data_IF_129089193377
#
_entry.id   IF_129089193377
#
_cell.length_a   1.000
_cell.length_b   1.000
_cell.length_c   1.000
_cell.angle_alpha   90.00
_cell.angle_beta   90.00
_cell.angle_gamma   90.00
#
_symmetry.space_group_name_H-M   'P 1'
#
loop_
_entity.id
_entity.type
_entity.pdbx_description
1 polymer ?
#
# COMPACT_ATOMS: atom_id res chain seq x y z
N UNK A 1 -4.48 -3.16 0.11
CA UNK A 1 -3.24 -3.44 1.25
C UNK A 1 -4.11 -4.54 2.13
N UNK A 2 -3.34 -5.77 2.04
CA UNK A 2 -3.76 -6.76 3.02
C UNK A 2 -4.53 -6.00 4.41
N UNK A 3 -5.77 -7.17 5.14
CA UNK A 3 -5.62 -7.11 6.56
C UNK A 3 -4.59 -7.34 7.41
N UNK A 4 -3.89 -6.06 8.55
CA UNK A 4 -3.13 -6.50 9.40
C UNK A 4 -1.63 -6.01 8.39
N UNK A 5 -1.67 -5.33 7.27
CA UNK A 5 -0.45 -5.12 7.09
C UNK A 5 -0.53 -3.40 7.30
N UNK A 6 0.46 -2.32 7.65
CA UNK A 6 0.51 -1.11 7.15
C UNK A 6 1.42 -0.64 6.21
N UNK A 7 0.62 0.26 5.52
CA UNK A 7 1.35 0.49 4.28
C UNK A 7 2.07 2.60 4.52
N UNK A 8 2.91 2.36 3.88
CA UNK A 8 3.34 3.54 3.79
C UNK A 8 3.67 3.77 1.74
N UNK A 9 3.19 5.19 1.67
CA UNK A 9 3.27 5.71 0.46
C UNK A 9 4.66 6.88 0.82
N UNK A 10 5.25 6.77 -0.27
CA UNK A 10 6.72 7.85 -0.30
C UNK A 10 7.02 8.34 -1.61
N UNK A 11 6.53 9.72 -2.12
CA UNK A 11 7.19 10.17 -3.21
C UNK A 11 8.89 10.02 -3.17
N UNK A 12 9.14 9.58 -4.23
CA UNK A 12 10.75 9.72 -4.53
C UNK A 12 11.01 10.80 -5.47
N UNK A 13 9.80 10.56 -6.94
CA UNK A 13 10.22 11.61 -7.70
C UNK A 13 10.28 13.32 -7.62
N UNK A 14 10.25 14.21 -8.06
CA UNK A 14 10.37 15.68 -8.31
C UNK A 14 9.23 16.03 -8.64
N UNK A 15 7.95 15.67 -8.49
CA UNK A 15 6.81 16.48 -9.02
C UNK A 15 5.58 15.71 -8.52
N UNK A 16 4.56 15.99 -7.87
CA UNK A 16 3.99 15.63 -7.17
C UNK A 16 3.10 13.92 -7.41
N UNK A 17 2.52 13.19 -6.28
CA UNK A 17 2.23 12.13 -5.75
C UNK A 17 0.87 11.89 -5.87
N UNK A 18 0.15 11.56 -6.79
CA UNK A 18 -1.07 11.02 -6.73
C UNK A 18 -1.33 10.16 -6.41
N UNK A 19 -2.55 10.26 -5.41
CA UNK A 19 -2.95 8.40 -5.08
C UNK A 19 -3.92 9.06 -4.95
N UNK A 20 -4.86 7.42 -5.65
CA UNK A 20 -6.19 7.09 -5.06
C UNK A 20 -6.81 6.00 -4.22
N UNK A 21 -7.31 5.96 -3.25
CA UNK A 21 -7.32 4.73 -2.56
C UNK A 21 -8.70 4.43 -1.92
N UNK A 22 -9.26 3.29 -2.00
CA UNK A 22 -10.69 2.58 -1.63
C UNK A 22 -10.48 1.81 0.35
N UNK A 23 -11.08 2.18 0.90
CA UNK A 23 -10.53 2.01 2.41
C UNK A 23 -12.53 1.41 2.73
N UNK A 24 -12.60 0.88 3.55
CA UNK A 24 -13.44 0.44 4.27
C UNK A 24 -13.82 1.56 5.79
N UNK A 25 -14.59 1.88 6.07
CA UNK A 25 -15.33 3.08 6.41
C UNK A 25 -14.51 2.84 8.12
N UNK A 26 -14.81 1.63 8.62
CA UNK A 26 -13.67 1.35 10.15
C UNK A 26 -12.51 1.01 9.64
N UNK A 27 -12.12 1.18 8.89
CA UNK A 27 -10.28 0.88 8.39
C UNK A 27 -9.72 2.27 9.22
N UNK A 28 -9.29 1.52 10.88
CA UNK A 28 -8.32 2.97 11.42
C UNK A 28 -6.73 2.82 11.28
N UNK A 29 -6.08 3.73 10.72
CA UNK A 29 -4.49 3.48 10.81
C UNK A 29 -3.68 3.54 12.09
N UNK A 30 -3.19 2.84 12.32
CA UNK A 30 -2.06 2.11 13.44
C UNK A 30 -0.69 3.16 13.28
N UNK A 31 -1.18 4.29 13.69
CA UNK A 31 0.09 5.25 13.83
C UNK A 31 1.29 5.16 14.91
N UNK A 32 0.62 4.64 16.26
CA UNK A 32 1.38 4.62 17.19
C UNK A 32 2.56 3.57 17.18
N UNK A 33 2.82 2.76 16.47
CA UNK A 33 3.88 1.90 15.60
C UNK A 33 4.90 2.71 14.95
N UNK A 34 4.43 3.42 14.31
CA UNK A 34 5.30 4.28 13.38
C UNK A 34 6.20 5.62 14.17
N UNK A 35 5.11 5.94 15.29
CA UNK A 35 6.16 7.01 16.35
C UNK A 35 6.91 6.32 16.91
N UNK A 36 6.70 5.40 17.51
CA UNK A 36 7.60 5.07 18.19
C UNK A 36 9.07 4.22 17.38
N UNK A 37 8.61 3.55 16.63
CA UNK A 37 9.88 3.10 15.99
C UNK A 37 10.48 4.52 15.20
N UNK A 38 9.37 5.82 14.85
CA UNK A 38 9.88 6.59 14.08
C UNK A 38 10.29 6.32 12.39
N UNK A 39 9.00 5.84 11.98
CA UNK A 39 9.52 4.91 10.35
C UNK A 39 8.89 3.80 10.49
N UNK A 40 8.44 3.23 9.20
CA UNK A 40 8.47 1.82 8.81
C UNK A 40 10.17 1.11 9.53
N UNK A 41 9.83 -0.51 8.95
CA UNK A 41 11.21 -0.97 8.77
C UNK A 41 12.38 -0.65 8.10
N UNK A 42 11.85 -0.18 6.92
CA UNK A 42 12.76 0.55 6.22
C UNK A 42 12.44 2.16 5.32
N UNK A 43 13.39 2.86 5.89
CA UNK A 43 13.49 3.77 4.91
C UNK A 43 13.95 3.80 3.67
N UNK A 44 12.87 4.68 2.66
CA UNK A 44 13.53 4.85 0.86
C UNK A 44 13.86 5.93 1.04
N UNK A 45 15.31 5.98 0.57
CA UNK A 45 16.06 7.31 0.30
C UNK A 45 16.43 7.30 -1.69
N UNK A 46 15.88 8.23 -1.80
CA UNK A 46 16.76 9.02 -3.30
C UNK A 46 17.72 9.27 -3.32
N UNK A 47 19.37 9.05 -4.17
CA UNK A 47 19.82 8.83 -4.47
C UNK A 47 20.25 9.12 -6.12
N UNK A 48 20.32 10.29 -6.36
CA UNK A 48 20.31 10.13 -7.90
C UNK A 48 18.72 10.32 -8.69
N UNK A 49 19.04 9.53 -9.51
CA UNK A 49 17.69 8.26 -10.17
C UNK A 49 16.96 7.41 -9.81
N UNK A 50 18.08 6.94 -8.29
CA UNK A 50 17.57 5.58 -7.89
C UNK A 50 17.31 5.45 -6.40
N UNK A 51 15.76 5.26 -6.18
CA UNK A 51 15.27 4.80 -4.77
C UNK A 51 15.99 3.58 -4.13
N UNK A 52 16.61 3.77 -2.68
CA UNK A 52 17.27 2.39 -1.93
C UNK A 52 16.26 2.14 -1.01
N UNK A 53 16.41 1.22 -0.45
CA UNK A 53 15.60 0.89 0.77
C UNK A 53 17.10 0.66 2.03
N UNK A 54 16.93 1.60 2.93
CA UNK A 54 17.80 1.62 3.86
C UNK A 54 17.13 0.96 5.38
N UNK A 55 17.80 0.17 6.07
CA UNK A 55 16.65 -0.60 7.35
C UNK A 55 17.06 0.38 8.57
N UNK A 56 15.95 0.56 9.08
CA UNK A 56 15.12 1.28 10.16
C UNK A 56 16.23 0.33 11.58
N UNK A 57 17.24 1.15 12.20
CA UNK A 57 18.17 0.76 13.64
C UNK A 57 16.92 0.44 14.45
N UNK A 58 15.80 1.26 14.69
CA UNK A 58 15.10 0.76 15.68
C UNK A 58 14.31 -0.58 15.71
N UNK A 59 14.43 -1.08 14.57
CA UNK A 59 13.73 -2.20 14.41
C UNK A 59 14.82 -3.89 14.96
N UNK A 60 14.73 -4.52 15.49
CA UNK A 60 15.38 -6.07 15.77
C UNK A 60 15.45 -6.56 14.58
N UNK A 61 16.95 -6.23 14.24
CA UNK A 61 18.09 -7.45 12.95
C UNK A 61 18.14 -8.87 13.13
N UNK A 62 18.18 -9.73 12.40
CA UNK A 62 17.63 -8.86 10.77
C UNK A 62 16.52 -8.53 10.34
N UNK A 63 16.31 -7.57 9.63
CA UNK A 63 15.19 -7.46 8.89
C UNK A 63 14.94 -8.85 7.87
N UNK A 64 13.32 -8.92 7.77
CA UNK A 64 13.37 -9.76 6.36
C UNK A 64 14.10 -8.70 5.26
N UNK A 65 14.24 -9.55 4.10
CA UNK A 65 14.46 -9.09 2.99
C UNK A 65 13.28 -7.99 2.22
N UNK A 66 13.57 -6.99 1.51
CA UNK A 66 12.15 -6.15 0.84
C UNK A 66 11.70 -6.71 -0.30
N UNK A 67 10.38 -7.29 -0.64
CA UNK A 67 10.23 -7.62 -1.44
C UNK A 67 9.41 -6.48 -2.62
N UNK A 68 10.06 -6.53 -3.80
CA UNK A 68 10.14 -5.85 -4.94
C UNK A 68 8.86 -6.52 -5.80
N UNK A 69 7.73 -5.93 -6.05
CA UNK A 69 6.86 -5.82 -7.43
C UNK A 69 6.40 -4.93 -8.56
N UNK A 70 6.34 -5.52 -9.39
CA UNK A 70 5.57 -4.58 -10.64
C UNK A 70 3.63 -4.63 -10.06
N UNK A 71 3.45 -3.38 -10.09
CA UNK A 71 1.79 -3.29 -10.58
C UNK A 71 1.33 -4.41 -11.35
N UNK A 72 0.06 -4.74 -10.88
CA UNK A 72 -0.87 -5.64 -11.70
C UNK A 72 -2.05 -5.34 -12.14
N UNK A 73 -2.48 -5.67 -13.42
CA UNK A 73 -3.73 -5.04 -13.95
C UNK A 73 -4.43 -6.21 -13.06
N UNK A 74 -6.00 -5.46 -12.22
CA UNK A 74 -6.71 -6.22 -11.48
C UNK A 74 -8.17 -5.77 -12.24
N UNK A 75 -8.14 -5.29 -12.88
CA UNK A 75 -9.87 -5.64 -13.67
C UNK A 75 -11.10 -6.29 -13.14
N UNK A 76 -10.62 -7.75 -13.07
CA UNK A 76 -11.53 -8.73 -12.08
C UNK A 76 -11.56 -7.95 -10.44
N UNK A 77 -10.82 -7.41 -10.24
CA UNK A 77 -11.10 -6.53 -9.05
C UNK A 77 -11.88 -5.45 -8.81
N UNK A 78 -12.33 -4.94 -10.00
CA UNK A 78 -12.51 -3.49 -10.76
C UNK A 78 -11.92 -2.31 -10.87
N UNK A 79 -10.64 -2.52 -11.12
CA UNK A 79 -9.57 -1.76 -11.12
C UNK A 79 -9.55 -1.65 -12.91
N UNK A 80 -9.98 -1.20 -13.51
CA UNK A 80 -10.02 -0.66 -14.88
C UNK A 80 -8.71 0.70 -15.49
N UNK A 81 -7.78 0.20 -16.53
CA UNK A 81 -6.72 1.20 -16.59
C UNK A 81 -7.52 2.84 -17.11
N UNK A 82 -8.29 2.92 -17.51
CA UNK A 82 -9.11 4.00 -18.29
C UNK A 82 -9.86 4.82 -16.88
N UNK A 83 -10.19 4.20 -16.09
CA UNK A 83 -11.84 4.71 -14.96
C UNK A 83 -10.87 5.13 -13.81
N UNK A 84 -11.20 6.55 -13.78
CA UNK A 84 -10.89 6.62 -11.85
C UNK A 84 -11.48 5.82 -11.05
N UNK A 85 -10.61 5.54 -10.16
CA UNK A 85 -10.97 4.11 -8.97
C UNK A 85 -12.43 4.95 -8.28
N UNK A 86 -12.48 6.19 -8.24
CA UNK A 86 -13.61 6.63 -8.16
C UNK A 86 -14.70 6.80 -8.83
N UNK A 87 -14.69 6.64 -10.10
CA UNK A 87 -16.02 6.51 -11.27
C UNK A 87 -15.94 5.27 -10.73
N UNK A 88 -14.88 4.38 -11.26
CA UNK A 88 -15.22 2.71 -11.45
C UNK A 88 -16.40 2.37 -9.52
N UNK A 89 -16.11 2.79 -8.93
CA UNK A 89 -16.56 2.70 -7.22
C UNK A 89 -17.96 3.18 -7.31
N UNK A 90 -18.41 3.85 -7.57
CA UNK A 90 -19.38 5.09 -7.94
C UNK A 90 -20.75 4.31 -8.27
N UNK A 91 -20.14 4.24 -9.58
CA UNK A 91 -21.25 3.51 -10.46
C UNK A 91 -21.60 2.22 -10.68
N UNK A 92 -20.77 1.24 -9.89
CA UNK A 92 -20.57 -0.52 -9.86
C UNK A 92 -19.88 -0.84 -8.62
N UNK A 93 -20.40 -0.19 -7.02
CA UNK A 93 -19.87 -0.49 -5.84
C UNK A 93 -19.69 -1.77 -5.64
N UNK A 94 -20.79 -2.64 -6.27
CA UNK A 94 -20.93 -3.98 -5.73
C UNK A 94 -19.51 -4.86 -6.23
N UNK A 95 -18.83 -4.71 -7.78
CA UNK A 95 -17.74 -4.78 -7.83
C UNK A 95 -16.39 -4.61 -6.81
N UNK A 96 -16.82 -3.98 -5.73
CA UNK A 96 -16.12 -3.96 -4.77
C UNK A 96 -16.32 -4.67 -3.47
N UNK A 97 -17.41 -5.30 -2.94
CA UNK A 97 -17.72 -5.78 -2.24
C UNK A 97 -17.12 -6.96 -1.36
N UNK A 98 -15.68 -7.57 -1.86
CA UNK A 98 -14.78 -7.66 -1.60
C UNK A 98 -13.59 -7.12 -0.30
N UNK A 99 -13.41 -5.79 -0.48
CA UNK A 99 -13.42 -5.18 0.47
C UNK A 99 -13.70 -5.34 1.81
N UNK A 100 -15.15 -5.59 2.62
CA UNK A 100 -15.38 -5.71 3.23
C UNK A 100 -15.36 -6.84 3.49
N UNK A 101 -15.70 -8.12 2.78
CA UNK A 101 -15.64 -9.29 2.95
C UNK A 101 -14.64 -9.73 3.06
N UNK A 102 -13.21 -9.23 2.86
CA UNK A 102 -11.55 -10.00 3.36
C UNK A 102 -11.55 -10.31 4.50
N UNK A 103 -12.40 -11.47 5.01
CA UNK A 103 -11.32 -12.59 6.12
C UNK A 103 -10.42 -13.13 5.31
N UNK A 104 -9.46 -12.72 6.66
CA UNK A 104 -7.86 -13.21 6.17
C UNK A 104 -7.50 -14.21 5.14
N UNK A 105 -6.53 -13.88 4.65
CA UNK A 105 -5.78 -14.67 3.65
C UNK A 105 -5.81 -14.42 1.75
N UNK A 106 -4.55 -14.06 1.16
CA UNK A 106 -5.24 -14.00 0.01
C UNK A 106 -4.40 -15.08 -0.18
N UNK A 107 -5.07 -16.50 -0.62
CA UNK A 107 -4.34 -17.64 -0.77
C UNK A 107 -3.62 -17.39 -2.45
N UNK A 108 -2.44 -17.58 -2.64
CA UNK A 108 -1.81 -17.09 -3.20
C UNK A 108 -2.16 -18.79 -4.67
N UNK A 109 -2.64 -18.37 -5.47
CA UNK A 109 -2.77 -18.87 -7.16
C UNK A 109 -1.11 -18.54 -7.68
#
# INVERSE_FOLDING_TARGET
>A
VPAGYGVVVANTGQGPLLLSNLAIADSWPAYLAYQRMQGAAYYVVARGRRARAVPNPRYEQPLPAPLREAPIEASDLGVEPEQSLYSAFVHNPERFAWLSNAEGGVSRC
#
